data_IF_148406316435
#
_entry.id   IF_148406316435
#
_cell.length_a   1.000
_cell.length_b   1.000
_cell.length_c   1.000
_cell.angle_alpha   90.00
_cell.angle_beta   90.00
_cell.angle_gamma   90.00
#
_symmetry.space_group_name_H-M   'P 1'
#
loop_
_entity.id
_entity.type
_entity.pdbx_description
1 polymer ?
#
# COMPACT_ATOMS: atom_id res chain seq x y z
N UNK A 1 -5.53 12.68 -13.78
CA UNK A 1 -5.13 11.21 -12.78
C UNK A 1 -3.85 10.03 -13.31
N UNK A 2 -2.21 10.13 -13.03
CA UNK A 2 -1.72 9.60 -13.26
C UNK A 2 -2.22 8.26 -14.11
N UNK A 3 -2.84 7.56 -13.32
CA UNK A 3 -3.46 5.89 -14.10
C UNK A 3 -3.88 6.24 -15.65
N UNK A 4 -4.87 7.66 -15.87
CA UNK A 4 -5.88 7.31 -16.80
C UNK A 4 -4.47 7.64 -17.93
N UNK A 5 -3.48 8.35 -17.88
CA UNK A 5 -2.18 8.65 -18.85
C UNK A 5 -1.30 7.92 -19.19
N UNK A 6 -1.67 6.74 -18.21
CA UNK A 6 -0.81 5.78 -18.66
C UNK A 6 -1.24 4.48 -18.86
N UNK A 7 -2.64 4.36 -18.62
CA UNK A 7 -3.40 3.00 -19.15
C UNK A 7 -3.36 2.97 -20.10
N UNK A 8 -4.04 4.07 -21.72
CA UNK A 8 -3.57 3.21 -22.92
C UNK A 8 -2.77 2.73 -23.10
N UNK A 9 -1.43 3.46 -22.79
CA UNK A 9 -0.22 2.82 -23.18
C UNK A 9 -0.12 1.55 -22.68
N UNK A 10 -0.17 0.80 -21.54
CA UNK A 10 -0.11 -0.55 -21.22
C UNK A 10 -1.04 -1.51 -21.93
N UNK A 11 -2.55 -1.25 -22.16
CA UNK A 11 -3.49 -1.50 -22.58
C UNK A 11 -3.23 -1.81 -23.89
N UNK A 12 -2.75 -0.64 -24.86
CA UNK A 12 -1.56 -1.58 -25.84
C UNK A 12 -0.66 -2.26 -26.43
N UNK A 13 0.06 -2.03 -25.36
CA UNK A 13 1.56 -3.11 -25.24
C UNK A 13 0.68 -4.48 -24.31
N UNK A 14 -0.31 -4.53 -23.97
CA UNK A 14 -0.72 -5.57 -22.75
C UNK A 14 0.38 -5.76 -21.74
N UNK A 15 0.84 -4.92 -21.20
CA UNK A 15 1.55 -4.84 -20.01
C UNK A 15 1.46 -3.65 -19.52
N UNK A 16 1.74 -4.06 -17.93
CA UNK A 16 2.01 -2.89 -17.63
C UNK A 16 2.24 -3.14 -15.97
N UNK A 17 2.70 -1.95 -14.83
CA UNK A 17 2.26 -2.51 -13.22
C UNK A 17 1.93 -0.91 -12.70
N UNK A 18 1.41 -0.70 -12.02
CA UNK A 18 1.14 -0.05 -11.10
C UNK A 18 1.33 -0.03 -9.63
N UNK A 19 1.80 0.81 -8.48
CA UNK A 19 2.00 0.30 -7.61
C UNK A 19 1.03 2.47 -6.92
N UNK A 20 0.23 2.26 -6.12
CA UNK A 20 -0.53 3.01 -5.45
C UNK A 20 -0.21 3.21 -3.97
N UNK A 21 0.42 4.09 -3.42
CA UNK A 21 1.06 4.07 -2.44
C UNK A 21 -0.34 4.69 -1.06
N UNK A 22 -0.78 3.63 -0.49
CA UNK A 22 -1.46 3.86 0.32
C UNK A 22 -0.92 3.49 1.94
N UNK A 23 -1.90 2.48 3.05
CA UNK A 23 -1.54 3.12 4.43
C UNK A 23 -1.83 2.48 4.88
N UNK A 24 -1.95 1.80 6.16
CA UNK A 24 -2.29 1.19 7.29
C UNK A 24 -3.18 1.75 7.75
N UNK A 25 -3.58 3.22 7.76
CA UNK A 25 -4.46 3.91 7.98
C UNK A 25 -6.06 3.55 7.05
N UNK A 26 -5.93 2.81 5.79
CA UNK A 26 -6.94 2.51 5.19
C UNK A 26 -7.69 1.52 6.61
N UNK A 27 -6.98 1.12 7.01
CA UNK A 27 -8.05 0.16 8.08
C UNK A 27 -7.63 0.07 9.47
N UNK A 28 -6.86 0.73 9.83
CA UNK A 28 -6.48 1.07 11.41
C UNK A 28 -7.49 2.82 12.01
N UNK A 29 -7.91 2.13 12.86
CA UNK A 29 -8.92 3.48 13.74
C UNK A 29 -7.68 4.44 14.15
N UNK A 30 -7.75 5.56 13.42
CA UNK A 30 -7.03 6.58 13.98
C UNK A 30 -7.44 7.87 14.05
N UNK A 31 -8.17 7.68 15.53
CA UNK A 31 -8.68 9.52 15.94
C UNK A 31 -8.05 10.51 15.69
N UNK A 32 -8.71 11.62 14.55
CA UNK A 32 -8.14 12.88 14.57
C UNK A 32 -7.51 13.04 13.48
N UNK A 33 -7.48 11.42 12.72
CA UNK A 33 -7.05 11.59 10.91
C UNK A 33 -8.32 10.81 10.14
N UNK A 34 -9.35 11.27 10.84
CA UNK A 34 -10.97 10.68 9.97
C UNK A 34 -10.56 11.12 7.95
N UNK A 35 -9.87 12.01 7.61
CA UNK A 35 -9.79 12.31 6.20
C UNK A 35 -8.90 11.53 5.68
N UNK A 36 -7.89 12.03 6.54
CA UNK A 36 -6.72 10.94 5.80
C UNK A 36 -6.37 9.29 5.71
N UNK A 37 -7.64 8.62 7.02
CA UNK A 37 -7.90 7.31 6.46
C UNK A 37 -9.18 7.32 5.31
N UNK A 38 -9.59 7.75 5.19
CA UNK A 38 -10.64 7.66 4.27
C UNK A 38 -10.46 7.84 2.93
N UNK A 39 -9.33 8.75 2.48
CA UNK A 39 -8.49 8.68 1.57
C UNK A 39 -8.15 7.47 1.36
N UNK A 40 -6.99 7.17 1.92
CA UNK A 40 -6.14 5.69 1.68
C UNK A 40 -7.31 4.85 1.61
N UNK A 41 -8.65 4.64 2.47
CA UNK A 41 -9.33 3.76 2.19
C UNK A 41 -9.80 3.42 0.70
N UNK A 42 -10.35 4.62 0.18
CA UNK A 42 -10.43 5.07 -1.32
C UNK A 42 -9.44 4.57 -1.83
N UNK A 43 -7.98 4.87 -1.73
CA UNK A 43 -7.19 4.82 -2.85
C UNK A 43 -6.79 2.89 -2.53
N UNK A 44 -7.00 2.77 -1.72
CA UNK A 44 -7.04 0.57 -1.59
C UNK A 44 -8.42 -0.04 -2.06
N UNK A 45 -9.10 0.51 -1.62
CA UNK A 45 -10.24 0.17 -2.69
C UNK A 45 -10.59 0.30 -4.37
N UNK A 46 -9.90 1.51 -4.85
CA UNK A 46 -9.72 1.54 -6.04
C UNK A 46 -8.66 1.29 -6.92
N UNK A 47 -7.81 0.51 -6.32
CA UNK A 47 -6.13 -0.62 -6.68
C UNK A 47 -7.01 -1.92 -6.82
N UNK A 48 -7.84 -2.63 -5.99
CA UNK A 48 -8.85 -3.15 -6.28
C UNK A 48 -9.30 -3.55 -7.66
N UNK A 49 -10.18 -2.74 -7.09
CA UNK A 49 -11.38 -2.70 -8.67
C UNK A 49 -10.17 -2.25 -10.14
N UNK A 50 -9.21 -1.40 -10.17
CA UNK A 50 -8.42 -1.59 -11.28
C UNK A 50 -8.03 -2.55 -11.62
N UNK A 51 -7.44 -3.16 -10.70
CA UNK A 51 -6.59 -4.31 -10.76
C UNK A 51 -7.91 -5.39 -11.48
N UNK A 52 -9.06 -5.69 -11.35
CA UNK A 52 -10.29 -6.48 -11.86
C UNK A 52 -10.46 -5.64 -12.99
N UNK A 53 -10.49 -4.61 -13.80
CA UNK A 53 -10.62 -4.10 -14.82
C UNK A 53 -9.15 -3.89 -15.92
N UNK A 54 -8.40 -4.00 -15.18
CA UNK A 54 -7.61 -4.38 -16.35
C UNK A 54 -6.73 -5.76 -16.08
N UNK A 55 -6.85 -6.55 -15.63
CA UNK A 55 -6.31 -7.77 -15.63
C UNK A 55 -6.47 -8.76 -17.43
N UNK A 56 -7.57 -8.58 -17.98
CA UNK A 56 -7.69 -8.93 -19.05
C UNK A 56 -6.77 -8.19 -20.18
N UNK A 57 -5.78 -6.89 -19.97
CA UNK A 57 -4.77 -6.47 -20.20
C UNK A 57 -3.54 -6.60 -19.86
N UNK A 58 -3.62 -7.79 -18.89
CA UNK A 58 -1.84 -8.30 -18.59
C UNK A 58 -1.41 -6.97 -17.46
N UNK A 59 -2.19 -6.29 -16.84
CA UNK A 59 -1.84 -5.40 -16.24
C UNK A 59 -2.37 -5.63 -15.06
N UNK A 60 -1.10 -5.28 -14.08
CA UNK A 60 -1.12 -5.50 -12.42
C UNK A 60 -1.25 -3.92 -11.97
N UNK A 61 -1.79 -4.80 -10.23
CA UNK A 61 -2.13 -3.01 -9.65
C UNK A 61 -1.85 -3.62 -7.97
N UNK A 62 -0.91 -2.58 -7.55
CA UNK A 62 -1.14 -2.88 -6.24
C UNK A 62 -1.06 -1.74 -5.04
N UNK A 63 -1.75 -1.99 -4.00
CA UNK A 63 -2.29 -0.94 -2.96
C UNK A 63 -0.38 -1.23 -1.98
N UNK A 64 0.05 -0.21 -2.00
CA UNK A 64 1.56 -0.37 -1.09
C UNK A 64 1.52 0.40 0.07
N UNK A 65 2.09 -0.28 1.62
CA UNK A 65 2.30 0.61 2.55
C UNK A 65 3.73 0.30 2.78
N UNK A 66 4.40 1.47 2.84
CA UNK A 66 5.88 1.54 2.85
C UNK A 66 6.40 1.51 4.72
N UNK A 67 4.90 1.79 5.41
CA UNK A 67 5.15 1.34 6.66
C UNK A 67 5.56 3.14 7.16
N UNK A 68 6.05 3.35 8.39
CA UNK A 68 7.01 4.84 8.73
C UNK A 68 8.53 4.70 8.30
N UNK A 69 8.21 5.05 7.50
CA UNK A 69 9.73 5.30 7.02
C UNK A 69 10.22 7.30 7.61
N UNK A 70 11.49 7.36 7.80
CA UNK A 70 11.94 8.34 8.19
C UNK A 70 12.35 9.42 7.28
N UNK A 71 11.33 10.34 6.78
CA UNK A 71 10.98 10.81 6.17
C UNK A 71 10.90 12.50 6.79
N UNK A 72 10.93 13.77 5.96
CA UNK A 72 10.63 15.11 6.39
C UNK A 72 9.02 15.12 6.98
N UNK A 73 7.59 14.24 5.94
CA UNK A 73 6.85 13.99 6.53
C UNK A 73 6.57 13.40 8.23
N UNK A 74 7.34 12.26 8.35
CA UNK A 74 7.35 11.84 10.01
C UNK A 74 8.41 12.56 10.90
N UNK A 75 8.97 13.39 10.58
CA UNK A 75 10.02 14.48 10.98
C UNK A 75 8.53 15.68 11.74
N UNK A 76 7.85 16.18 10.51
CA UNK A 76 6.80 17.05 10.88
C UNK A 76 5.70 16.25 11.78
N UNK A 77 5.30 15.27 11.35
CA UNK A 77 4.45 14.58 12.58
C UNK A 77 4.34 14.74 14.05
N UNK A 78 5.64 14.01 14.12
CA UNK A 78 6.62 13.87 15.41
C UNK A 78 7.08 15.48 16.62
N UNK A 79 7.32 16.37 15.31
CA UNK A 79 7.82 17.77 16.35
C UNK A 79 7.61 18.91 15.94
N UNK A 80 6.20 19.28 15.04
CA UNK A 80 5.48 20.10 14.63
C UNK A 80 4.21 20.40 16.06
N UNK A 81 4.04 21.54 16.33
CA UNK A 81 3.16 21.85 17.23
C UNK A 81 1.63 22.27 16.66
N UNK A 82 1.79 21.85 15.08
CA UNK A 82 0.75 22.04 14.42
C UNK A 82 -0.41 20.36 14.59
N UNK A 83 0.65 19.55 14.45
CA UNK A 83 -0.10 18.24 14.83
C UNK A 83 -0.30 17.79 16.52
N UNK A 84 -1.57 17.56 16.28
CA UNK A 84 -1.79 17.27 17.78
C UNK A 84 -1.09 15.96 18.51
N UNK A 85 -0.67 16.51 19.68
CA UNK A 85 0.05 15.96 20.67
C UNK A 85 -0.02 14.20 20.76
N UNK A 86 -1.62 13.37 20.62
CA UNK A 86 -1.86 12.13 20.28
C UNK A 86 -1.11 11.50 19.72
N UNK A 87 -1.04 12.30 18.30
CA UNK A 87 -0.84 11.70 16.87
C UNK A 87 0.89 11.51 16.82
N UNK A 88 1.61 12.59 17.60
CA UNK A 88 2.80 13.28 17.70
C UNK A 88 3.49 12.03 18.36
N UNK A 89 3.17 11.47 19.87
CA UNK A 89 3.30 10.90 20.55
C UNK A 89 3.13 8.98 19.93
N UNK A 90 2.36 9.12 19.11
CA UNK A 90 1.94 7.54 18.59
C UNK A 90 3.37 7.81 17.25
N UNK A 91 3.73 8.18 16.90
CA UNK A 91 4.59 8.06 15.67
C UNK A 91 5.59 8.27 16.52
N UNK A 92 6.53 9.32 18.00
CA UNK A 92 7.30 9.25 18.47
C UNK A 92 7.99 7.14 19.17
N UNK A 93 6.26 7.33 19.27
CA UNK A 93 6.47 6.19 20.24
C UNK A 93 6.63 4.96 18.92
N UNK A 94 7.04 4.90 18.15
CA UNK A 94 6.69 3.78 17.07
C UNK A 94 8.29 3.79 17.00
N UNK A 95 8.94 5.27 16.27
CA UNK A 95 10.02 5.34 16.19
C UNK A 95 11.18 5.17 17.46
N UNK A 96 10.81 5.39 18.77
CA UNK A 96 11.44 5.00 19.84
C UNK A 96 11.71 3.48 19.75
N UNK A 97 10.72 2.47 19.38
CA UNK A 97 10.48 1.30 19.93
C UNK A 97 11.04 0.39 18.60
N UNK A 98 11.53 1.11 17.29
CA UNK A 98 12.51 0.77 16.18
C UNK A 98 11.66 -0.22 15.03
N UNK A 99 10.10 0.08 15.48
CA UNK A 99 9.28 -0.08 14.64
C UNK A 99 9.01 0.85 13.45
N UNK A 100 9.79 1.67 12.87
CA UNK A 100 10.13 2.40 11.73
C UNK A 100 10.67 1.51 10.83
N UNK A 101 10.14 1.76 9.16
CA UNK A 101 10.34 1.10 8.06
C UNK A 101 11.83 1.40 7.80
N UNK A 102 12.38 0.82 7.38
CA UNK A 102 13.74 1.26 6.59
C UNK A 102 13.96 1.82 5.00
N UNK A 103 14.16 2.28 4.50
CA UNK A 103 13.72 2.67 3.30
C UNK A 103 14.35 1.78 2.03
N UNK A 104 15.16 1.52 2.52
CA UNK A 104 16.15 -0.04 1.57
C UNK A 104 14.71 -1.19 1.66
N UNK A 105 14.02 -1.06 2.34
CA UNK A 105 12.91 -2.42 2.40
C UNK A 105 12.28 -2.27 1.79
N UNK A 106 11.65 -0.78 1.82
CA UNK A 106 10.46 -0.04 0.96
C UNK A 106 10.98 -0.41 -0.83
N UNK A 107 12.34 0.03 -0.73
CA UNK A 107 12.87 -0.37 -2.50
C UNK A 107 12.86 -1.81 -2.71
N UNK A 108 12.87 -2.31 -2.11
CA UNK A 108 12.88 -4.13 -2.01
C UNK A 108 12.14 -4.46 -2.46
N UNK A 109 10.67 -4.11 -1.70
CA UNK A 109 9.61 -4.89 -2.08
C UNK A 109 8.65 -4.14 -2.80
N UNK A 110 9.53 -3.09 -3.33
CA UNK A 110 8.88 -1.98 -4.84
C UNK A 110 9.32 -2.78 -5.71
N UNK A 111 10.60 -2.90 -6.07
CA UNK A 111 11.39 -3.80 -7.52
C UNK A 111 10.95 -5.49 -7.38
N UNK A 112 10.21 -5.27 -6.26
CA UNK A 112 9.33 -7.22 -6.19
C UNK A 112 8.25 -6.87 -6.81
N UNK A 113 7.23 -5.81 -6.69
CA UNK A 113 5.98 -5.60 -7.01
C UNK A 113 6.14 -5.31 -8.47
N UNK A 114 7.38 -4.60 -9.15
CA UNK A 114 7.26 -4.24 -10.31
C UNK A 114 7.83 -5.26 -11.56
N UNK A 115 8.76 -5.84 -10.75
CA UNK A 115 9.16 -7.16 -11.21
C UNK A 115 8.94 -8.47 -12.39
N UNK A 116 7.39 -8.30 -11.92
CA UNK A 116 6.20 -9.23 -12.67
C UNK A 116 5.83 -10.77 -11.72
N UNK A 117 6.84 -10.95 -10.76
CA UNK A 117 7.07 -11.95 -9.25
C UNK A 117 5.95 -12.20 -9.29
N UNK A 118 5.34 -10.62 -8.87
CA UNK A 118 4.21 -10.67 -8.18
C UNK A 118 2.75 -10.31 -8.89
N UNK A 119 2.94 -10.37 -10.33
CA UNK A 119 1.17 -9.93 -10.69
C UNK A 119 -0.03 -10.97 -10.29
N UNK A 120 0.38 -11.90 -9.59
CA UNK A 120 -0.44 -12.94 -8.99
C UNK A 120 -1.07 -12.33 -8.14
N UNK A 121 -0.63 -11.69 -7.33
CA UNK A 121 -1.04 -10.70 -6.30
C UNK A 121 -1.94 -9.08 -7.01
N UNK A 122 -1.97 -8.74 -7.83
CA UNK A 122 -2.58 -7.82 -8.05
C UNK A 122 -4.00 -7.59 -7.35
N UNK A 123 -4.18 -6.62 -7.01
CA UNK A 123 -5.60 -6.19 -6.45
C UNK A 123 -5.22 -5.91 -4.62
N UNK A 124 -4.30 -6.43 -4.56
CA UNK A 124 -3.75 -6.43 -2.81
C UNK A 124 -3.10 -5.48 -2.22
N UNK A 125 -3.19 -5.52 -0.77
CA UNK A 125 -2.72 -4.62 0.30
C UNK A 125 -1.41 -5.39 0.89
N UNK A 126 -0.36 -4.86 -0.29
CA UNK A 126 1.27 -5.08 0.09
C UNK A 126 1.93 -3.99 0.97
N UNK A 127 2.82 -4.67 2.87
CA UNK A 127 3.35 -3.87 2.75
C UNK A 127 5.07 -4.09 2.81
N UNK A 128 5.41 -3.09 2.86
CA UNK A 128 7.14 -3.15 3.07
C UNK A 128 7.50 -4.27 3.92
N UNK A 129 6.94 -5.09 4.98
CA UNK A 129 7.33 -5.66 6.16
C UNK A 129 6.94 -6.98 5.57
N UNK A 130 6.11 -7.20 4.61
CA UNK A 130 5.70 -8.79 4.16
C UNK A 130 7.04 -9.42 3.32
N UNK A 131 7.13 -10.76 4.12
CA UNK A 131 7.84 -11.29 3.15
C UNK A 131 7.30 -11.97 1.97
N UNK A 132 8.45 -11.91 0.99
CA UNK A 132 7.89 -11.76 -0.73
C UNK A 132 7.71 -13.70 -0.84
N UNK A 133 8.77 -14.35 0.21
CA UNK A 133 8.34 -15.91 -0.29
C UNK A 133 7.10 -16.46 0.28
N UNK A 134 6.93 -15.91 1.77
CA UNK A 134 5.57 -16.18 2.13
C UNK A 134 4.42 -15.59 1.30
N UNK A 135 4.25 -14.61 0.79
CA UNK A 135 3.61 -13.95 0.20
C UNK A 135 3.08 -14.89 -1.12
N UNK A 136 4.34 -15.13 -2.14
CA UNK A 136 4.10 -16.11 -3.22
C UNK A 136 3.42 -17.72 -2.78
N UNK A 137 4.40 -18.31 -1.80
CA UNK A 137 3.51 -19.87 -1.03
C UNK A 137 2.25 -19.46 -0.88
N UNK A 138 1.76 -18.26 -0.28
CA UNK A 138 0.19 -18.36 0.05
C UNK A 138 -0.53 -17.68 -0.63
N UNK A 139 0.13 -17.56 -2.08
CA UNK A 139 -0.80 -16.38 -3.06
C UNK A 139 -2.22 -17.10 -3.86
N UNK A 140 -2.39 -18.68 -3.52
CA UNK A 140 -3.61 -19.39 -3.93
C UNK A 140 -4.49 -18.92 -2.89
N UNK A 141 -4.16 -19.25 -1.70
CA UNK A 141 -5.10 -18.51 -0.25
C UNK A 141 -5.88 -17.47 -0.53
N UNK A 142 -4.63 -16.16 -0.70
CA UNK A 142 -4.64 -15.24 -0.61
C UNK A 142 -5.64 -15.14 -2.01
N UNK A 143 -5.47 -15.28 -2.94
CA UNK A 143 -6.65 -15.00 -3.97
C UNK A 143 -7.67 -15.87 -3.91
N UNK A 144 -7.86 -16.14 -3.06
CA UNK A 144 -8.97 -17.97 -2.65
C UNK A 144 -10.27 -16.77 -1.91
N UNK A 145 -9.38 -16.76 -0.85
CA UNK A 145 -10.25 -16.13 0.66
C UNK A 145 -10.02 -14.57 0.62
N UNK A 146 -9.80 -13.61 -0.35
CA UNK A 146 -9.72 -12.26 -0.63
C UNK A 146 -9.34 -11.63 0.13
N UNK A 147 -7.79 -12.13 1.06
CA UNK A 147 -6.91 -11.60 1.63
C UNK A 147 -6.08 -10.49 1.30
N UNK A 148 -5.68 -9.42 2.19
CA UNK A 148 -4.86 -8.57 1.60
C UNK A 148 -5.38 -7.27 1.22
N UNK A 149 -7.00 -6.80 1.00
CA UNK A 149 -8.03 -5.88 0.84
C UNK A 149 -9.33 -6.05 1.83
N UNK A 150 -9.66 -4.86 1.25
CA UNK A 150 -10.89 -4.07 2.18
C UNK A 150 -11.93 -5.01 1.80
N UNK A 151 -12.60 -5.85 2.60
CA UNK A 151 -13.51 -6.32 2.76
C UNK A 151 -14.42 -6.28 4.45
N UNK A 152 -15.49 -6.35 3.66
CA UNK A 152 -16.53 -7.08 5.05
C UNK A 152 -16.66 -7.99 5.62
N UNK A 153 -16.36 -8.07 6.95
CA UNK A 153 -16.74 -9.56 7.54
C UNK A 153 -18.25 -9.61 8.48
N UNK A 154 -18.55 -10.32 7.67
CA UNK A 154 -20.07 -10.30 7.90
C UNK A 154 -20.13 -12.01 8.79
#
# INVERSE_FOLDING_TARGET
MCAREVLPGMVARKRGRIVNVSSGAAFNRLPRMGAYCATKAAVTQWTKLLAEDTRAHGIAVFAFHPGAVRTSMLEHLTASPDVPQEIGDRFRALVNKGQDTPIERCVEMLLFLVSGRADALSGRFIRAQDNEEELMRRVEEIRRDDLHTVTLRT
#
